data_IF_491583519261
#
_entry.id   IF_491583519261
#
_cell.length_a   1.000
_cell.length_b   1.000
_cell.length_c   1.000
_cell.angle_alpha   90.00
_cell.angle_beta   90.00
_cell.angle_gamma   90.00
#
_symmetry.space_group_name_H-M   'P 1'
#
loop_
_entity.id
_entity.type
_entity.pdbx_description
1 polymer ?
#
# COMPACT_ATOMS: atom_id res chain seq x y z
N UNK A 1 4.10 6.29 12.11
CA UNK A 1 2.68 5.75 12.47
C UNK A 1 1.60 5.72 11.72
N UNK A 2 1.82 5.47 10.51
CA UNK A 2 0.85 5.43 9.09
C UNK A 2 0.48 3.67 9.16
N UNK A 3 1.93 3.49 8.64
CA UNK A 3 1.77 1.42 8.41
C UNK A 3 1.30 0.94 9.34
N UNK A 4 1.63 1.24 10.96
CA UNK A 4 1.52 0.54 11.35
C UNK A 4 0.08 0.69 12.18
N UNK A 5 -0.78 1.68 11.69
CA UNK A 5 -1.98 2.02 11.73
C UNK A 5 -3.29 1.01 10.85
N UNK A 6 -2.27 0.93 9.85
CA UNK A 6 -3.24 0.34 8.79
C UNK A 6 -2.81 -1.14 8.62
N UNK A 7 -2.04 -1.37 9.62
CA UNK A 7 -1.86 -3.08 10.07
C UNK A 7 -3.22 -3.45 11.11
N UNK A 8 -2.85 -2.40 12.09
CA UNK A 8 -3.83 -2.88 13.00
C UNK A 8 -5.43 -2.44 12.51
N UNK A 9 -5.58 -1.86 11.71
CA UNK A 9 -7.07 -1.66 11.19
C UNK A 9 -7.37 -3.05 10.20
N UNK A 10 -6.34 -3.72 9.36
CA UNK A 10 -6.76 -5.10 8.53
C UNK A 10 -7.03 -6.12 9.58
N UNK A 11 -6.05 -6.23 11.02
CA UNK A 11 -5.98 -7.15 11.51
C UNK A 11 -7.18 -7.04 12.29
N UNK A 12 -7.84 -5.73 12.51
CA UNK A 12 -9.63 -5.64 13.31
C UNK A 12 -10.80 -5.94 11.83
N UNK A 13 -10.13 -5.20 10.76
CA UNK A 13 -11.29 -6.15 9.59
C UNK A 13 -10.91 -7.58 9.43
N UNK A 14 -9.87 -8.50 9.45
CA UNK A 14 -9.88 -9.83 9.12
C UNK A 14 -10.38 -10.57 10.43
N UNK A 15 -10.11 -9.70 11.59
CA UNK A 15 -10.97 -10.66 12.84
C UNK A 15 -12.16 -10.45 13.19
N UNK A 16 -12.64 -9.55 12.76
CA UNK A 16 -14.68 -9.25 12.31
C UNK A 16 -15.13 -10.62 11.52
N UNK A 17 -14.60 -11.54 10.74
CA UNK A 17 -14.74 -12.44 9.78
C UNK A 17 -15.66 -12.27 8.77
N UNK A 18 -16.17 -13.31 7.99
CA UNK A 18 -17.33 -13.14 6.95
C UNK A 18 -16.76 -12.61 5.54
N UNK A 19 -17.49 -12.29 4.37
CA UNK A 19 -17.01 -11.95 2.96
C UNK A 19 -16.27 -10.60 2.77
N UNK A 20 -16.21 -9.69 4.18
CA UNK A 20 -15.70 -8.43 4.45
C UNK A 20 -13.85 -8.87 4.74
N UNK A 21 -14.14 -10.16 4.92
CA UNK A 21 -12.16 -10.60 5.06
C UNK A 21 -11.94 -10.89 3.79
N UNK A 22 -12.06 -12.13 3.31
CA UNK A 22 -11.73 -12.69 1.54
C UNK A 22 -11.52 -11.16 1.06
N UNK A 23 -12.80 -9.86 0.81
CA UNK A 23 -12.35 -8.75 0.26
C UNK A 23 -11.25 -8.46 0.42
N UNK A 24 -10.89 -7.44 1.93
CA UNK A 24 -9.66 -6.77 2.34
C UNK A 24 -8.80 -7.64 1.76
N UNK A 25 -8.43 -9.21 2.14
CA UNK A 25 -7.23 -10.33 1.43
C UNK A 25 -7.00 -9.92 0.19
N UNK A 26 -8.04 -10.51 -0.78
CA UNK A 26 -7.98 -9.72 -2.27
C UNK A 26 -7.24 -8.47 -2.72
N UNK A 27 -7.99 -7.70 -1.77
CA UNK A 27 -8.06 -5.91 -2.10
C UNK A 27 -6.09 -5.93 -1.93
N UNK A 28 -5.87 -6.42 -0.46
CA UNK A 28 -4.42 -6.51 0.10
C UNK A 28 -3.44 -7.18 -0.91
N UNK A 29 -3.64 -8.06 -1.68
CA UNK A 29 -3.00 -8.90 -3.01
C UNK A 29 -2.42 -7.76 -4.01
N UNK A 30 -4.04 -7.16 -4.21
CA UNK A 30 -3.76 -6.28 -5.52
C UNK A 30 -3.09 -4.92 -5.30
N UNK A 31 -2.98 -4.52 -4.17
CA UNK A 31 -2.71 -2.93 -3.55
C UNK A 31 -1.04 -3.62 -3.52
N UNK A 32 -0.47 -4.41 -3.20
CA UNK A 32 0.91 -5.26 -3.53
C UNK A 32 1.30 -5.28 -4.93
N UNK A 33 0.38 -5.84 -5.77
CA UNK A 33 0.97 -6.30 -6.97
C UNK A 33 0.70 -4.64 -8.11
N UNK A 34 0.49 -4.37 -7.82
CA UNK A 34 0.48 -2.78 -8.18
C UNK A 34 1.45 -1.97 -8.14
N UNK A 35 1.73 -1.63 -6.44
CA UNK A 35 2.72 -1.16 -5.99
C UNK A 35 4.04 -1.62 -6.72
N UNK A 36 4.19 -3.21 -6.64
CA UNK A 36 5.52 -3.38 -7.48
C UNK A 36 5.63 -3.39 -8.55
N UNK A 37 4.60 -3.62 -9.15
CA UNK A 37 4.48 -3.32 -10.93
C UNK A 37 4.88 -1.75 -11.41
N UNK A 38 4.55 -0.90 -10.71
CA UNK A 38 4.45 0.73 -10.68
C UNK A 38 6.00 0.95 -10.47
N UNK A 39 6.60 0.62 -9.82
CA UNK A 39 7.93 0.27 -8.98
C UNK A 39 8.95 -0.09 -10.18
N UNK A 40 8.77 -1.46 -10.39
CA UNK A 40 9.28 -2.01 -11.51
C UNK A 40 9.45 -0.99 -12.73
N UNK A 41 7.74 -0.68 -13.45
CA UNK A 41 8.12 0.30 -14.52
C UNK A 41 8.91 1.20 -14.46
N UNK A 42 8.93 2.43 -13.16
CA UNK A 42 9.58 2.91 -12.59
C UNK A 42 11.05 2.93 -12.33
N UNK A 43 11.36 1.73 -12.36
CA UNK A 43 12.54 1.57 -12.71
C UNK A 43 13.27 1.02 -14.28
N UNK A 44 12.14 0.06 -14.72
CA UNK A 44 13.14 -0.10 -16.29
C UNK A 44 12.85 1.37 -16.83
N UNK A 45 11.44 2.32 -16.77
CA UNK A 45 12.27 3.68 -17.72
C UNK A 45 13.08 4.35 -17.22
N UNK A 46 13.59 4.92 -15.92
CA UNK A 46 14.76 4.82 -15.02
C UNK A 46 13.94 6.47 -14.07
N UNK A 47 12.46 5.82 -14.43
CA UNK A 47 12.02 6.51 -13.31
C UNK A 47 12.22 7.23 -12.19
N UNK A 48 12.81 5.91 -11.78
CA UNK A 48 13.78 6.05 -10.47
C UNK A 48 14.27 7.70 -10.02
N UNK A 49 15.02 7.86 -10.93
CA UNK A 49 16.03 8.65 -11.07
C UNK A 49 17.49 8.69 -11.37
N UNK A 50 18.26 9.53 -11.31
CA UNK A 50 19.69 9.11 -11.70
C UNK A 50 20.46 9.05 -10.19
N UNK A 51 19.89 8.99 -9.44
CA UNK A 51 21.41 8.46 -8.06
C UNK A 51 20.21 7.86 -7.78
N UNK A 52 21.13 7.04 -6.46
CA UNK A 52 20.96 6.31 -5.45
C UNK A 52 20.02 7.01 -4.83
N UNK A 53 20.22 8.11 -4.11
CA UNK A 53 19.48 9.08 -3.20
C UNK A 53 17.58 9.49 -3.70
N UNK A 54 17.83 9.99 -4.90
CA UNK A 54 16.51 10.01 -5.50
C UNK A 54 15.86 9.04 -5.72
N UNK A 55 16.34 7.96 -6.10
CA UNK A 55 15.93 6.45 -6.26
C UNK A 55 14.68 6.43 -4.72
N UNK A 56 15.79 6.32 -3.85
CA UNK A 56 15.28 5.97 -2.69
C UNK A 56 14.12 6.94 -2.24
N UNK A 57 14.10 8.12 -2.20
CA UNK A 57 13.63 9.10 -2.31
C UNK A 57 11.88 9.05 -2.96
N UNK A 58 12.28 8.39 -4.19
CA UNK A 58 11.05 8.47 -5.04
C UNK A 58 10.37 6.68 -4.53
N UNK A 59 11.17 5.82 -4.40
CA UNK A 59 10.24 4.35 -3.72
C UNK A 59 10.28 4.60 -2.17
N UNK A 60 10.59 5.64 -1.76
CA UNK A 60 9.38 5.99 -0.52
C UNK A 60 8.66 6.58 -0.08
N UNK A 61 8.81 7.72 -1.41
CA UNK A 61 7.25 8.67 -1.63
C UNK A 61 6.25 7.35 -2.07
N UNK A 62 6.42 6.73 -2.95
CA UNK A 62 5.41 5.77 -4.18
C UNK A 62 4.76 5.23 -2.34
N UNK A 63 5.69 4.56 -1.69
CA UNK A 63 4.99 3.54 -0.59
C UNK A 63 4.13 3.97 0.60
N UNK A 64 4.73 5.52 0.83
CA UNK A 64 4.29 6.47 2.15
C UNK A 64 2.61 6.96 0.99
N UNK A 65 2.50 6.99 -0.14
CA UNK A 65 1.23 7.49 -0.85
C UNK A 65 0.11 6.29 -0.67
N UNK A 66 1.00 4.90 -0.99
CA UNK A 66 -0.07 3.46 -1.13
C UNK A 66 -0.25 3.36 0.34
N UNK A 67 0.87 3.69 1.33
CA UNK A 67 -0.26 3.41 3.00
C UNK A 67 -0.56 4.57 3.51
N UNK A 68 -0.84 5.90 3.07
CA UNK A 68 -1.78 7.02 3.19
C UNK A 68 -3.13 6.79 2.46
N UNK A 69 -3.63 6.07 1.11
CA UNK A 69 -4.85 5.95 0.61
C UNK A 69 -5.04 4.44 1.13
N UNK A 70 -4.27 4.08 1.82
CA UNK A 70 -4.83 2.25 2.43
C UNK A 70 -5.66 2.75 3.71
N UNK A 71 -4.95 3.65 4.49
CA UNK A 71 -5.84 4.29 5.57
C UNK A 71 -6.88 5.13 5.41
N UNK A 72 -6.81 5.83 4.52
CA UNK A 72 -8.08 6.86 4.11
C UNK A 72 -9.27 5.58 4.06
N UNK A 73 -9.06 4.58 2.95
CA UNK A 73 -9.73 3.49 2.60
C UNK A 73 -10.52 2.62 3.91
N UNK A 74 -9.30 2.63 4.63
CA UNK A 74 -9.84 1.12 5.83
C UNK A 74 -10.85 2.36 6.74
N UNK A 75 -10.37 3.66 7.25
CA UNK A 75 -11.10 4.10 7.99
C UNK A 75 -12.35 4.89 7.54
N UNK A 76 -12.97 4.81 6.41
CA UNK A 76 -13.80 4.86 5.35
C UNK A 76 -14.71 3.46 5.59
N UNK A 77 -14.55 2.06 5.79
CA UNK A 77 -14.91 1.27 5.94
C UNK A 77 -15.57 0.79 7.41
N UNK A 78 -14.50 0.91 8.08
CA UNK A 78 -14.76 0.73 10.18
C UNK A 78 -16.21 1.78 10.14
N UNK A 79 -16.77 2.61 9.92
CA UNK A 79 -17.94 3.37 10.24
C UNK A 79 -19.02 3.31 9.35
#
# INVERSE_FOLDING_TARGET
MEASAVIGMRVAKIASGGDADQRETRLMMQEKMQAALELQFAMATGGLGSTPLAGTQKVLKHYRGKVGANRRRLGKAGG
#
